data_IF_607726102989
#
_entry.id   IF_607726102989
#
_cell.length_a   1.000
_cell.length_b   1.000
_cell.length_c   1.000
_cell.angle_alpha   90.00
_cell.angle_beta   90.00
_cell.angle_gamma   90.00
#
_symmetry.space_group_name_H-M   'P 1'
#
loop_
_entity.id
_entity.type
_entity.pdbx_description
1 polymer ?
#
# COMPACT_ATOMS: atom_id res chain seq x y z
N UNK A 1 28.26 3.04 -9.59
CA UNK A 1 29.63 2.48 -9.75
C UNK A 1 30.53 3.31 -9.04
N UNK A 2 31.34 3.20 -8.80
CA UNK A 2 32.75 3.63 -8.15
C UNK A 2 33.05 5.03 -8.63
N UNK A 3 33.03 5.54 -10.25
CA UNK A 3 32.40 6.53 -10.61
C UNK A 3 31.79 7.72 -10.29
N UNK A 4 30.93 7.32 -9.51
CA UNK A 4 29.63 8.07 -9.41
C UNK A 4 30.13 9.00 -8.07
N UNK A 5 30.40 7.69 -7.27
CA UNK A 5 31.32 8.41 -5.95
C UNK A 5 32.39 9.61 -5.75
N UNK A 6 33.06 9.29 -6.95
CA UNK A 6 34.26 10.27 -7.18
C UNK A 6 33.95 11.75 -7.71
N UNK A 7 32.75 12.16 -8.47
CA UNK A 7 31.72 13.20 -9.17
C UNK A 7 31.33 13.52 -8.00
N UNK A 8 30.73 12.67 -7.08
CA UNK A 8 30.46 13.46 -5.53
C UNK A 8 30.90 14.14 -5.31
N UNK A 9 32.07 13.80 -4.97
CA UNK A 9 33.14 14.67 -3.89
C UNK A 9 33.27 16.25 -3.98
N UNK A 10 33.54 16.42 -5.75
CA UNK A 10 33.50 17.65 -6.02
C UNK A 10 33.11 18.93 -5.79
N UNK A 11 31.43 18.60 -5.25
CA UNK A 11 30.40 19.10 -5.21
C UNK A 11 29.70 19.74 -3.96
N UNK A 12 29.70 20.60 -3.61
CA UNK A 12 29.11 21.24 -2.01
C UNK A 12 28.23 20.73 -1.71
N UNK A 13 26.63 20.27 -2.38
CA UNK A 13 25.77 19.48 -2.16
C UNK A 13 25.87 19.22 -3.64
N UNK A 14 24.68 17.47 -3.50
CA UNK A 14 23.94 16.73 -4.51
C UNK A 14 22.67 16.50 -4.22
N UNK A 15 21.79 16.79 -5.18
CA UNK A 15 20.33 16.86 -5.03
C UNK A 15 19.90 16.01 -5.64
N UNK A 16 19.43 14.85 -5.04
CA UNK A 16 18.85 13.76 -5.76
C UNK A 16 17.14 13.19 -5.62
N UNK A 17 16.84 13.12 -6.98
CA UNK A 17 15.42 12.79 -7.42
C UNK A 17 15.20 11.67 -7.57
N UNK A 18 14.04 10.80 -7.64
CA UNK A 18 13.37 9.70 -8.20
C UNK A 18 12.79 8.83 -6.35
N UNK A 19 13.51 9.24 -5.38
CA UNK A 19 13.06 8.13 -4.21
C UNK A 19 12.27 8.98 -3.91
N UNK A 20 11.07 8.61 -3.40
CA UNK A 20 9.84 9.69 -2.75
C UNK A 20 10.41 9.77 -1.22
N UNK A 21 10.66 9.44 -0.11
CA UNK A 21 10.99 9.57 0.98
C UNK A 21 12.34 10.73 0.40
N UNK A 22 11.99 11.73 1.84
CA UNK A 22 12.93 12.52 2.26
C UNK A 22 14.34 12.21 3.19
N UNK A 23 15.32 11.94 2.18
CA UNK A 23 16.12 11.10 2.94
C UNK A 23 17.67 11.21 2.63
N UNK A 24 18.64 11.26 3.41
CA UNK A 24 20.36 11.58 3.36
C UNK A 24 20.73 9.99 2.77
N UNK A 25 21.95 10.12 1.64
CA UNK A 25 22.40 9.24 1.31
C UNK A 25 23.65 8.82 1.99
N UNK A 26 23.71 7.35 3.15
CA UNK A 26 24.89 7.45 3.89
C UNK A 26 24.93 8.00 5.14
N UNK A 27 23.70 8.43 5.69
CA UNK A 27 23.83 9.51 6.40
C UNK A 27 24.34 10.99 6.02
N UNK A 28 24.74 11.21 4.75
CA UNK A 28 25.51 12.61 4.22
C UNK A 28 24.19 13.75 4.21
N UNK A 29 24.15 14.81 5.36
CA UNK A 29 23.17 15.60 4.81
C UNK A 29 23.20 16.48 3.23
N UNK A 30 24.79 16.41 3.19
CA UNK A 30 25.37 17.44 1.62
C UNK A 30 24.64 16.06 0.69
N UNK A 31 24.22 15.23 0.42
CA UNK A 31 23.82 14.27 -0.53
C UNK A 31 22.25 13.54 -0.25
N UNK A 32 21.52 14.20 -1.28
CA UNK A 32 19.66 14.31 -0.20
C UNK A 32 19.04 13.95 -1.62
N UNK A 33 17.75 13.00 -1.27
CA UNK A 33 16.54 13.07 -1.57
C UNK A 33 15.77 13.82 -0.88
N UNK A 34 15.79 15.22 -1.74
CA UNK A 34 14.28 15.85 -0.99
C UNK A 34 13.03 15.20 -1.14
N UNK A 35 12.74 13.99 -1.51
CA UNK A 35 11.57 13.59 -1.44
C UNK A 35 10.33 13.97 -2.45
N UNK A 36 9.40 13.35 -2.57
CA UNK A 36 7.98 14.33 -3.14
C UNK A 36 7.37 15.08 -2.30
N UNK A 37 6.74 16.10 -3.03
CA UNK A 37 5.90 17.45 -2.73
C UNK A 37 4.66 16.89 -2.14
N UNK A 38 4.09 15.60 -2.33
CA UNK A 38 2.70 15.14 -2.39
C UNK A 38 2.99 13.58 -1.92
N UNK A 39 2.17 12.75 -0.88
CA UNK A 39 2.19 11.29 -0.86
C UNK A 39 1.74 10.89 -2.19
N UNK A 40 1.95 10.14 -2.75
CA UNK A 40 1.50 9.31 -3.91
C UNK A 40 1.29 7.48 -3.93
N UNK A 41 1.63 7.50 -2.57
CA UNK A 41 0.98 5.69 -2.49
C UNK A 41 0.82 5.74 -0.73
N UNK A 42 -0.04 5.00 -0.63
CA UNK A 42 -0.28 4.17 0.82
C UNK A 42 0.73 4.26 1.23
N UNK A 43 2.41 3.54 1.15
CA UNK A 43 3.52 3.38 1.65
C UNK A 43 4.08 4.79 2.12
N UNK A 44 3.20 5.93 1.74
CA UNK A 44 3.83 7.34 2.00
C UNK A 44 2.80 7.81 3.08
N UNK A 45 1.99 7.30 3.72
CA UNK A 45 0.92 7.77 4.69
C UNK A 45 1.47 8.43 5.83
N UNK A 46 2.67 7.67 5.92
CA UNK A 46 4.01 8.32 7.56
C UNK A 46 4.55 9.13 7.10
N UNK A 47 4.96 9.52 6.30
CA UNK A 47 6.09 10.52 5.80
C UNK A 47 6.09 11.64 5.88
N UNK A 48 6.38 12.86 5.98
CA UNK A 48 6.71 14.20 6.18
C UNK A 48 7.31 14.67 4.78
N UNK A 49 6.34 15.06 4.37
CA UNK A 49 6.98 15.46 3.24
C UNK A 49 7.63 17.32 3.50
N UNK A 50 8.22 17.38 2.70
CA UNK A 50 9.31 19.00 2.53
C UNK A 50 10.25 19.24 1.87
N UNK A 51 10.60 20.56 1.60
CA UNK A 51 11.67 21.32 1.02
C UNK A 51 12.37 21.14 1.53
N UNK A 52 13.78 20.84 0.83
CA UNK A 52 15.23 20.68 1.48
C UNK A 52 15.38 22.75 0.74
N UNK A 53 15.85 23.50 2.04
CA UNK A 53 16.07 24.65 1.29
C UNK A 53 18.28 24.62 1.63
N UNK A 54 18.54 25.24 0.82
CA UNK A 54 20.13 25.38 0.94
C UNK A 54 20.19 26.76 1.36
N UNK A 55 21.38 27.09 1.88
CA UNK A 55 22.09 28.71 2.23
C UNK A 55 23.55 28.27 1.84
N UNK A 56 24.33 28.62 0.83
CA UNK A 56 25.49 28.78 0.39
C UNK A 56 26.22 29.63 0.37
N UNK A 57 26.99 29.51 1.13
CA UNK A 57 28.12 30.88 1.55
C UNK A 57 29.40 30.67 0.81
N UNK A 58 30.54 31.01 1.34
CA UNK A 58 31.89 30.06 0.81
C UNK A 58 31.87 28.80 0.98
N UNK A 59 32.96 28.56 -0.30
CA UNK A 59 33.08 26.78 -0.47
C UNK A 59 33.49 25.98 1.30
N UNK A 60 32.56 25.23 0.77
CA UNK A 60 32.39 24.28 2.32
C UNK A 60 31.45 24.27 3.11
N UNK A 61 31.42 25.99 3.22
CA UNK A 61 30.09 26.58 4.07
C UNK A 61 28.59 26.50 3.67
N UNK A 62 28.17 25.26 3.99
CA UNK A 62 26.67 25.56 3.72
C UNK A 62 25.43 25.11 5.14
N UNK A 63 24.71 25.41 5.28
CA UNK A 63 23.77 25.28 5.55
C UNK A 63 22.26 24.64 5.39
N UNK A 64 21.61 23.15 5.38
CA UNK A 64 20.45 22.87 4.77
C UNK A 64 19.71 22.97 6.19
N UNK A 65 18.21 23.01 5.43
CA UNK A 65 16.90 23.16 6.64
C UNK A 65 15.81 22.09 5.54
N UNK A 66 15.24 21.93 6.51
CA UNK A 66 14.12 20.93 5.71
C UNK A 66 13.18 21.61 6.53
N UNK A 67 12.00 22.34 5.31
CA UNK A 67 10.98 23.31 5.30
C UNK A 67 9.61 21.89 5.27
N UNK A 68 8.88 21.70 6.08
CA UNK A 68 7.82 20.79 6.69
C UNK A 68 7.06 21.25 5.44
N UNK A 69 6.03 20.63 4.50
CA UNK A 69 4.97 21.10 3.59
C UNK A 69 3.58 20.29 4.47
N UNK A 70 2.63 20.94 4.47
CA UNK A 70 1.14 20.84 4.91
C UNK A 70 0.49 20.79 4.03
N UNK A 71 -0.13 19.19 3.56
CA UNK A 71 -0.92 19.19 2.23
C UNK A 71 -2.34 19.95 2.30
N UNK A 72 -3.29 20.07 1.60
CA UNK A 72 -4.36 20.89 1.73
C UNK A 72 -5.31 19.63 2.28
N UNK A 73 -5.12 18.11 1.86
CA UNK A 73 -5.64 16.99 2.08
C UNK A 73 -4.57 15.90 2.96
N UNK A 74 -4.99 15.06 4.00
CA UNK A 74 -3.85 14.49 4.03
C UNK A 74 -4.48 12.99 3.38
N UNK A 75 -3.04 12.00 3.74
CA UNK A 75 -3.29 10.76 3.52
C UNK A 75 -3.50 10.29 4.56
N UNK A 76 -4.74 9.13 4.89
CA UNK A 76 -4.62 8.57 6.01
C UNK A 76 -4.64 7.11 5.87
N UNK A 77 -4.58 6.33 6.55
CA UNK A 77 -4.94 4.80 6.79
C UNK A 77 -5.33 4.56 8.03
N UNK A 78 -6.36 3.89 8.23
CA UNK A 78 -7.18 3.44 8.90
C UNK A 78 -7.47 1.92 9.05
N UNK A 79 -7.42 1.05 10.26
CA UNK A 79 -7.19 -0.18 10.05
C UNK A 79 -8.27 -0.66 11.76
N UNK A 80 -9.77 -1.11 11.18
CA UNK A 80 -10.16 -1.32 12.46
C UNK A 80 -11.68 -2.22 12.14
N UNK A 81 -12.72 -2.79 12.27
CA UNK A 81 -14.06 -3.14 12.17
C UNK A 81 -14.50 -1.95 11.65
N UNK A 82 -15.51 -2.40 10.28
CA UNK A 82 -16.48 -1.79 10.09
C UNK A 82 -17.39 -0.70 10.93
N UNK A 83 -17.50 -1.53 12.04
CA UNK A 83 -18.33 -0.70 13.28
C UNK A 83 -18.08 0.34 13.69
N UNK A 84 -16.19 0.22 13.97
CA UNK A 84 -15.81 1.35 14.98
C UNK A 84 -15.32 2.38 13.71
N UNK A 85 -14.97 2.60 12.04
CA UNK A 85 -14.59 3.20 11.43
C UNK A 85 -15.75 4.09 11.11
N UNK A 86 -17.44 3.46 11.54
CA UNK A 86 -18.48 4.13 11.13
C UNK A 86 -19.01 5.42 12.37
N UNK A 87 -18.26 4.52 13.85
CA UNK A 87 -18.85 5.16 14.61
C UNK A 87 -17.87 7.03 14.44
N UNK A 88 -18.83 7.85 14.90
CA UNK A 88 -18.71 9.47 14.68
C UNK A 88 -17.39 9.22 15.82
N UNK A 89 -17.37 9.02 17.23
CA UNK A 89 -15.89 9.39 18.17
C UNK A 89 -14.69 9.01 17.52
N UNK A 90 -14.89 7.78 16.63
CA UNK A 90 -13.74 7.62 15.76
C UNK A 90 -13.41 8.35 14.69
N UNK A 91 -14.19 8.86 14.23
CA UNK A 91 -13.35 9.93 13.45
C UNK A 91 -13.90 11.52 13.11
N UNK A 92 -14.68 11.90 14.24
CA UNK A 92 -14.76 13.60 15.00
C UNK A 92 -13.88 14.38 14.81
N UNK A 93 -11.94 13.87 14.73
CA UNK A 93 -11.28 14.56 15.17
C UNK A 93 -10.57 14.76 13.67
N UNK A 94 -11.08 14.26 13.03
CA UNK A 94 -10.45 14.62 11.57
C UNK A 94 -11.37 15.59 10.89
N UNK A 95 -10.62 16.50 9.44
CA UNK A 95 -11.41 17.69 9.20
C UNK A 95 -12.42 17.37 8.33
N UNK A 96 -13.79 18.16 8.34
CA UNK A 96 -14.52 17.93 7.82
C UNK A 96 -15.33 18.77 7.03
N UNK A 97 -16.20 18.88 5.87
CA UNK A 97 -16.98 19.87 5.66
C UNK A 97 -18.17 20.34 6.20
N UNK A 98 -18.84 21.29 5.19
CA UNK A 98 -20.04 21.73 6.11
C UNK A 98 -21.35 20.77 6.11
N UNK A 99 -20.94 19.79 4.93
CA UNK A 99 -22.19 18.71 5.30
C UNK A 99 -21.54 17.19 6.37
N UNK A 100 -19.86 17.78 6.82
CA UNK A 100 -20.16 16.62 7.69
C UNK A 100 -19.08 15.53 7.12
N UNK A 101 -18.69 15.48 5.36
CA UNK A 101 -18.03 14.72 5.16
C UNK A 101 -16.43 14.81 5.57
N UNK A 102 -15.76 13.44 5.54
CA UNK A 102 -14.36 13.55 5.77
C UNK A 102 -13.16 14.48 4.83
N UNK A 103 -12.71 15.28 4.70
CA UNK A 103 -11.66 15.93 3.15
C UNK A 103 -10.61 15.05 3.15
N UNK A 104 -10.33 14.55 3.79
CA UNK A 104 -8.53 13.91 3.74
C UNK A 104 -8.81 12.78 3.01
N UNK A 105 -7.37 12.36 2.76
CA UNK A 105 -7.77 10.92 1.34
C UNK A 105 -7.61 9.88 2.48
N UNK A 106 -8.70 8.43 2.31
CA UNK A 106 -8.29 7.62 3.15
C UNK A 106 -8.08 6.40 2.38
N UNK A 107 -7.15 5.30 2.92
CA UNK A 107 -7.27 4.17 2.85
C UNK A 107 -7.61 3.63 4.27
N UNK A 108 -8.45 2.20 4.26
CA UNK A 108 -8.91 1.64 4.93
C UNK A 108 -8.89 0.28 4.76
N UNK A 109 -8.69 -0.41 5.76
CA UNK A 109 -8.65 -1.43 5.94
C UNK A 109 -9.54 -2.31 6.89
N UNK A 110 -10.38 -2.92 6.71
CA UNK A 110 -11.27 -3.75 7.52
C UNK A 110 -10.76 -4.93 7.91
N UNK A 111 -11.07 -5.35 9.56
CA UNK A 111 -10.81 -6.45 10.52
C UNK A 111 -11.64 -7.41 10.47
N UNK A 112 -13.07 -7.31 10.20
CA UNK A 112 -13.93 -7.71 10.27
C UNK A 112 -13.74 -9.58 9.46
N UNK A 113 -14.20 -10.66 10.47
CA UNK A 113 -13.94 -11.69 9.83
C UNK A 113 -14.96 -12.14 8.93
N UNK A 114 -16.21 -11.66 8.38
CA UNK A 114 -17.53 -11.85 7.78
C UNK A 114 -17.45 -10.64 6.77
N UNK A 115 -18.07 -10.76 5.37
CA UNK A 115 -17.89 -9.99 4.14
C UNK A 115 -19.01 -8.84 4.58
N UNK A 116 -18.75 -7.49 4.91
CA UNK A 116 -19.78 -6.47 5.09
C UNK A 116 -20.55 -6.32 3.54
N UNK A 117 -21.54 -6.61 3.15
CA UNK A 117 -22.24 -6.25 2.19
C UNK A 117 -22.36 -4.75 2.01
N UNK A 118 -21.80 -4.28 0.91
CA UNK A 118 -21.50 -3.04 0.41
C UNK A 118 -20.97 -2.10 1.22
N UNK A 119 -19.34 -2.49 1.67
CA UNK A 119 -18.97 -2.00 2.61
C UNK A 119 -18.61 -1.05 2.23
N UNK A 120 -17.66 -0.70 0.65
CA UNK A 120 -17.48 0.58 0.45
C UNK A 120 -18.27 1.65 0.10
N UNK A 121 -19.75 1.37 -0.61
CA UNK A 121 -20.51 2.57 -0.46
C UNK A 121 -20.77 3.41 0.34
N UNK A 122 -21.20 2.25 2.07
CA UNK A 122 -21.42 2.73 2.93
C UNK A 122 -20.56 3.37 4.19
N UNK A 123 -18.95 2.84 3.70
CA UNK A 123 -17.89 3.42 4.15
C UNK A 123 -17.90 5.02 3.43
N UNK A 124 -17.87 5.15 1.91
CA UNK A 124 -18.06 6.70 1.61
C UNK A 124 -18.98 7.54 1.92
N UNK A 125 -20.28 7.32 2.20
CA UNK A 125 -20.81 8.07 3.55
C UNK A 125 -20.66 9.12 4.27
N UNK A 126 -19.13 8.91 5.35
CA UNK A 126 -18.69 9.60 5.91
C UNK A 126 -16.69 9.58 5.13
N UNK A 127 -16.33 8.36 4.56
CA UNK A 127 -15.13 8.71 4.54
C UNK A 127 -15.32 9.25 2.48
N UNK A 128 -15.57 10.31 1.79
CA UNK A 128 -15.80 10.49 0.53
C UNK A 128 -14.78 10.36 -0.18
N UNK A 129 -13.39 10.48 0.58
CA UNK A 129 -12.67 10.76 -0.36
C UNK A 129 -11.28 9.09 0.07
N UNK A 130 -12.71 7.90 0.22
CA UNK A 130 -12.34 6.66 0.18
C UNK A 130 -11.50 6.07 -1.29
N UNK A 131 -9.96 6.01 -0.94
CA UNK A 131 -9.18 5.62 -2.60
C UNK A 131 -8.97 4.49 -2.77
N UNK A 132 -9.02 3.20 -1.44
CA UNK A 132 -8.50 1.80 -1.24
C UNK A 132 -9.60 1.63 -0.08
N UNK A 133 -9.84 0.07 -0.02
CA UNK A 133 -10.41 -0.50 0.73
C UNK A 133 -10.36 -2.13 0.96
N UNK A 134 -9.66 -2.51 1.66
CA UNK A 134 -8.71 -3.82 1.86
C UNK A 134 -9.12 -4.39 3.24
N UNK A 135 -9.15 -6.00 3.31
CA UNK A 135 -9.75 -6.76 4.27
C UNK A 135 -8.38 -7.59 5.29
N UNK A 136 -8.26 -7.39 6.21
CA UNK A 136 -7.23 -8.28 6.86
C UNK A 136 -7.90 -8.69 7.84
N UNK A 137 -8.25 -10.09 7.74
CA UNK A 137 -8.79 -10.97 8.28
C UNK A 137 -8.10 -12.58 7.90
N UNK A 138 -9.03 -13.56 9.01
CA UNK A 138 -8.25 -14.96 9.18
C UNK A 138 -8.35 -15.25 7.43
N UNK A 139 -9.46 -15.35 6.55
CA UNK A 139 -9.28 -15.42 5.14
C UNK A 139 -8.16 -14.98 4.33
N UNK A 140 -8.20 -14.09 4.12
CA UNK A 140 -6.76 -13.17 4.05
C UNK A 140 -5.59 -13.19 3.78
N UNK A 141 -5.62 -13.39 5.45
CA UNK A 141 -3.75 -13.77 5.78
C UNK A 141 -3.60 -15.24 5.42
N UNK A 142 -4.69 -16.46 5.29
CA UNK A 142 -4.42 -17.75 4.95
C UNK A 142 -4.00 -17.49 3.19
N UNK A 143 -4.58 -16.29 2.40
CA UNK A 143 -4.40 -16.58 1.43
C UNK A 143 -2.80 -15.96 1.01
N UNK A 144 -2.46 -15.00 1.91
CA UNK A 144 -1.27 -14.12 1.96
C UNK A 144 0.12 -15.30 2.28
N UNK A 145 -0.05 -16.06 3.26
CA UNK A 145 0.46 -17.15 3.42
C UNK A 145 0.78 -18.46 2.44
N UNK A 146 -0.22 -18.58 1.47
CA UNK A 146 -0.22 -19.86 0.32
C UNK A 146 0.53 -19.00 -0.79
N UNK A 147 0.51 -17.41 -1.31
CA UNK A 147 1.39 -17.02 -2.06
C UNK A 147 3.18 -17.03 -1.80
N UNK A 148 3.92 -17.45 -0.13
CA UNK A 148 4.55 -17.47 0.11
C UNK A 148 5.59 -18.93 -0.34
N UNK A 149 4.44 -20.23 -0.29
CA UNK A 149 4.98 -21.59 -0.19
C UNK A 149 5.62 -21.62 -1.83
N UNK A 150 7.03 -21.88 -1.77
CA UNK A 150 8.04 -22.26 -3.49
C UNK A 150 7.10 -23.56 -3.53
N UNK A 151 5.85 -24.34 -3.20
CA UNK A 151 5.27 -25.50 -3.50
C UNK A 151 4.50 -25.51 -4.76
N UNK A 152 4.55 -24.51 -5.57
CA UNK A 152 3.68 -24.01 -6.72
C UNK A 152 4.20 -24.63 -7.65
N UNK A 153 5.45 -25.08 -7.70
CA UNK A 153 6.50 -25.93 -8.83
C UNK A 153 5.99 -27.71 -9.10
N UNK A 154 5.20 -28.24 -8.21
CA UNK A 154 4.65 -29.52 -8.29
C UNK A 154 3.17 -30.22 -8.62
N UNK A 155 2.21 -29.00 -8.42
CA UNK A 155 1.06 -29.41 -8.47
C UNK A 155 0.46 -29.63 -9.95
N UNK A 156 -0.35 -30.26 -10.10
CA UNK A 156 -1.20 -30.59 -10.99
C UNK A 156 -2.34 -28.83 -11.71
N UNK A 157 -2.34 -28.88 -12.80
CA UNK A 157 -3.81 -27.55 -12.52
C UNK A 157 -4.89 -28.17 -11.94
N UNK A 158 -5.38 -29.03 -12.02
CA UNK A 158 -6.31 -29.44 -11.30
C UNK A 158 -6.21 -29.29 -9.67
N UNK A 159 -5.35 -29.44 -9.11
CA UNK A 159 -4.47 -29.21 -7.51
C UNK A 159 -4.71 -28.14 -7.46
N UNK A 160 -4.13 -26.87 -8.21
CA UNK A 160 -3.92 -25.62 -8.07
C UNK A 160 -5.57 -24.84 -7.70
N UNK A 161 -6.33 -25.64 -8.91
CA UNK A 161 -8.03 -24.58 -8.51
C UNK A 161 -8.99 -25.58 -7.77
N UNK A 162 -8.20 -26.45 -7.12
CA UNK A 162 -9.54 -27.34 -6.15
C UNK A 162 -8.91 -26.42 -4.45
N UNK A 163 -7.18 -26.59 -4.10
CA UNK A 163 -6.40 -25.24 -3.39
C UNK A 163 -7.32 -24.03 -3.29
N UNK A 164 -7.28 -23.22 -4.61
CA UNK A 164 -7.95 -21.71 -4.90
C UNK A 164 -9.59 -22.21 -4.50
N UNK A 165 -9.99 -23.07 -4.82
CA UNK A 165 -11.52 -23.22 -4.49
C UNK A 165 -11.48 -23.36 -2.94
N UNK A 166 -10.79 -24.00 -2.47
CA UNK A 166 -11.05 -24.48 -0.77
C UNK A 166 -10.63 -23.03 -0.13
N UNK A 167 -9.60 -22.43 -0.39
CA UNK A 167 -9.27 -20.95 -0.13
C UNK A 167 -10.34 -19.98 0.01
N UNK A 168 -11.08 -19.83 -1.43
CA UNK A 168 -12.20 -18.82 -1.35
C UNK A 168 -13.83 -19.32 -0.47
N UNK A 169 -13.73 -20.69 -0.88
CA UNK A 169 -14.91 -21.17 -0.11
C UNK A 169 -15.10 -21.66 0.85
N UNK A 170 -13.98 -21.71 1.61
CA UNK A 170 -14.04 -23.11 2.82
C UNK A 170 -14.02 -24.56 2.72
N UNK A 171 -14.29 -25.06 1.48
CA UNK A 171 -14.71 -26.38 1.31
C UNK A 171 -13.70 -26.75 0.18
N UNK A 172 -14.26 -28.12 -0.18
CA UNK A 172 -13.50 -28.74 -1.50
C UNK A 172 -14.22 -28.66 -2.72
N UNK A 173 -13.44 -28.80 -3.67
CA UNK A 173 -14.42 -29.14 -4.78
C UNK A 173 -15.49 -30.45 -4.64
N UNK A 174 -16.91 -30.54 -4.95
CA UNK A 174 -17.56 -31.76 -5.15
C UNK A 174 -16.88 -32.94 -6.31
N UNK A 175 -17.31 -33.68 -6.18
CA UNK A 175 -16.77 -35.22 -7.39
C UNK A 175 -17.24 -34.55 -8.10
N UNK A 176 -18.65 -33.99 -8.86
CA UNK A 176 -19.21 -33.57 -9.92
C UNK A 176 -18.27 -32.43 -10.55
N UNK A 177 -17.77 -31.65 -9.99
CA UNK A 177 -16.78 -30.19 -9.81
C UNK A 177 -15.50 -30.76 -10.54
N UNK A 178 -14.82 -31.41 -9.80
CA UNK A 178 -13.71 -32.24 -10.58
C UNK A 178 -13.97 -32.89 -11.41
N UNK A 179 -14.95 -33.50 -11.92
CA UNK A 179 -15.06 -34.44 -12.71
C UNK A 179 -15.54 -33.25 -14.33
N UNK A 180 -16.26 -32.27 -14.52
CA UNK A 180 -16.17 -30.87 -15.12
C UNK A 180 -15.07 -29.98 -15.39
N UNK A 181 -13.93 -30.15 -14.36
CA UNK A 181 -13.14 -29.54 -14.70
C UNK A 181 -11.93 -30.47 -14.80
N UNK A 182 -11.62 -31.53 -14.69
CA UNK A 182 -10.78 -32.54 -15.78
C UNK A 182 -11.31 -32.37 -17.14
N UNK A 183 -12.80 -32.63 -17.30
CA UNK A 183 -13.35 -32.63 -18.54
C UNK A 183 -12.31 -31.52 -19.59
N UNK A 184 -12.73 -30.41 -19.14
CA UNK A 184 -12.96 -28.88 -19.86
C UNK A 184 -11.31 -28.78 -19.64
N UNK A 185 -10.07 -29.25 -18.60
CA UNK A 185 -8.77 -28.82 -18.52
C UNK A 185 -7.84 -29.85 -20.09
N UNK A 186 -8.54 -31.08 -20.39
CA UNK A 186 -8.36 -32.24 -21.03
C UNK A 186 -8.54 -31.60 -22.83
N UNK A 187 -9.97 -30.85 -22.56
CA UNK A 187 -10.16 -30.41 -24.08
C UNK A 187 -9.32 -28.62 -24.45
N UNK A 188 -9.03 -28.31 -23.32
CA UNK A 188 -7.38 -27.21 -23.89
C UNK A 188 -6.29 -27.59 -23.86
N UNK A 189 -6.18 -28.90 -23.83
CA UNK A 189 -4.67 -29.35 -24.27
C UNK A 189 -3.87 -29.07 -23.25
N UNK A 190 -4.38 -29.58 -22.01
CA UNK A 190 -3.55 -29.34 -20.57
C UNK A 190 -2.91 -30.77 -20.28
N UNK A 191 -1.46 -30.92 -19.96
CA UNK A 191 -1.18 -32.09 -19.73
C UNK A 191 -1.41 -32.54 -17.93
N UNK A 192 -2.67 -33.60 -17.70
CA UNK A 192 -3.17 -33.63 -16.98
C UNK A 192 -2.64 -34.45 -15.95
N UNK A 193 -1.36 -34.99 -16.18
CA UNK A 193 -0.64 -35.73 -15.08
C UNK A 193 0.44 -35.33 -14.51
#
# INVERSE_FOLDING_TARGET
GLGDVYKRQVFDYVALGHIHNPQNVGGNERIRYCGTPLKYSLSEWQQQKSVTMLELAEKGNMKVTQLPLTPLREVRYLKDTFENLMARPNYAMFPMDENGFLQDFYYLTLTDENDVTNAMQRLQTVYKNLLQLDYDNKRTQANAELEITEDLVEKTPLELIDDFYRLQNNQKLSEEQKQYLTNLLSEMGGDIL
#
